data_IF_499316212978
#
_entry.id   IF_499316212978
#
_cell.length_a   1.000
_cell.length_b   1.000
_cell.length_c   1.000
_cell.angle_alpha   90.00
_cell.angle_beta   90.00
_cell.angle_gamma   90.00
#
_symmetry.space_group_name_H-M   'P 1'
#
loop_
_entity.id
_entity.type
_entity.pdbx_description
1 polymer ?
#
# COMPACT_ATOMS: atom_id res chain seq x y z
N UNK A 1 17.48 4.86 -12.86
CA UNK A 1 16.38 3.82 -13.14
C UNK A 1 17.52 3.44 -14.27
N UNK A 2 17.49 1.72 -14.46
CA UNK A 2 18.06 1.71 -15.63
C UNK A 2 17.05 1.18 -16.51
N UNK A 3 17.76 1.06 -18.15
CA UNK A 3 16.40 0.75 -19.11
C UNK A 3 15.71 -0.16 -18.83
N UNK A 4 16.14 -1.43 -17.92
CA UNK A 4 15.53 -2.46 -17.52
C UNK A 4 14.39 -2.47 -16.72
N UNK A 5 14.72 -1.36 -15.33
CA UNK A 5 13.88 -1.10 -14.48
C UNK A 5 12.59 -0.37 -15.09
N UNK A 6 13.37 0.70 -15.97
CA UNK A 6 12.28 1.53 -16.57
C UNK A 6 11.35 0.85 -17.45
N UNK A 7 11.66 -0.50 -18.09
CA UNK A 7 10.78 -1.21 -18.81
C UNK A 7 9.56 -2.01 -18.12
N UNK A 8 10.16 -1.92 -16.96
CA UNK A 8 9.55 -2.89 -16.05
C UNK A 8 8.35 -2.02 -15.08
N UNK A 9 8.90 -1.04 -14.60
CA UNK A 9 8.22 0.02 -14.27
C UNK A 9 7.30 0.41 -15.17
N UNK A 10 6.97 0.45 -16.55
CA UNK A 10 5.94 1.15 -17.34
C UNK A 10 4.77 -0.06 -17.77
N UNK A 11 5.41 -1.63 -17.27
CA UNK A 11 4.41 -2.66 -17.58
C UNK A 11 3.71 -2.95 -16.38
N UNK A 12 4.04 -2.72 -15.23
CA UNK A 12 3.77 -2.91 -13.50
C UNK A 12 2.70 -1.76 -13.13
N UNK A 13 3.27 -0.72 -14.10
CA UNK A 13 2.22 0.53 -14.32
C UNK A 13 0.66 0.44 -15.26
N UNK A 14 0.98 0.11 -16.04
CA UNK A 14 -0.28 -0.31 -17.18
C UNK A 14 -1.04 -0.98 -16.33
N UNK A 15 -0.68 -2.24 -16.21
CA UNK A 15 -1.27 -3.16 -15.08
C UNK A 15 -1.87 -3.10 -14.25
N UNK A 16 -1.55 -1.92 -13.47
CA UNK A 16 -2.34 -1.46 -11.96
C UNK A 16 -2.89 -0.34 -12.59
N UNK A 17 -3.40 0.38 -13.81
CA UNK A 17 -4.19 1.39 -14.63
C UNK A 17 -5.28 0.13 -14.73
N UNK A 18 -5.04 -0.75 -15.85
CA UNK A 18 -5.92 -1.30 -16.46
C UNK A 18 -6.94 -2.66 -14.98
N UNK A 19 -6.63 -2.52 -14.06
CA UNK A 19 -7.34 -2.64 -13.22
C UNK A 19 -7.74 -1.71 -11.98
N UNK A 20 -7.66 -0.67 -12.33
CA UNK A 20 -8.48 0.40 -11.55
C UNK A 20 -7.61 0.67 -10.17
N UNK A 21 -6.45 -0.05 -10.26
CA UNK A 21 -5.81 0.13 -8.77
C UNK A 21 -5.49 1.88 -8.41
N UNK A 22 -5.09 2.35 -9.32
CA UNK A 22 -4.22 3.51 -9.60
C UNK A 22 -4.94 4.93 -10.05
N UNK A 23 -4.68 5.94 -9.94
CA UNK A 23 -5.18 6.76 -10.93
C UNK A 23 -4.10 8.10 -11.21
N UNK A 24 -3.99 8.92 -12.21
CA UNK A 24 -3.44 10.00 -12.36
C UNK A 24 -3.30 10.81 -11.24
N UNK A 25 -2.52 11.29 -10.33
CA UNK A 25 -2.66 12.42 -9.26
C UNK A 25 -1.96 14.09 -9.71
N UNK A 26 -2.85 14.72 -9.13
CA UNK A 26 -2.25 16.00 -9.12
C UNK A 26 -1.64 16.84 -7.45
N UNK A 27 -1.37 15.84 -6.94
CA UNK A 27 -0.44 16.18 -5.84
C UNK A 27 1.05 16.95 -5.85
N UNK A 28 1.04 17.55 -4.88
CA UNK A 28 2.49 18.29 -5.12
C UNK A 28 3.61 17.87 -4.20
N UNK A 29 3.08 16.57 -3.57
CA UNK A 29 4.54 15.48 -2.82
C UNK A 29 4.07 14.36 -3.29
N UNK A 30 5.14 13.29 -3.57
CA UNK A 30 5.09 11.94 -3.89
C UNK A 30 6.09 11.62 -3.24
N UNK A 31 5.94 9.66 -2.74
CA UNK A 31 6.61 8.80 -2.62
C UNK A 31 7.29 8.63 -3.47
N UNK A 32 9.09 8.41 -3.09
CA UNK A 32 9.93 7.40 -4.01
C UNK A 32 9.66 5.91 -4.38
N UNK A 33 9.15 5.65 -5.60
CA UNK A 33 9.45 4.19 -6.15
C UNK A 33 10.92 3.54 -6.22
N UNK A 34 11.14 2.57 -5.40
CA UNK A 34 11.86 1.38 -5.75
C UNK A 34 12.11 0.36 -6.27
N UNK A 35 12.59 -0.54 -6.87
CA UNK A 35 13.01 -1.77 -7.13
C UNK A 35 13.47 -2.55 -5.93
N UNK A 36 12.82 -3.79 -5.91
CA UNK A 36 13.49 -4.70 -5.15
C UNK A 36 13.47 -5.97 -6.03
N UNK A 37 14.66 -6.69 -6.21
CA UNK A 37 14.93 -7.84 -6.90
C UNK A 37 13.96 -9.06 -6.30
N UNK A 38 13.28 -9.60 -6.74
CA UNK A 38 12.79 -10.73 -6.12
C UNK A 38 13.76 -12.17 -6.07
N UNK A 39 13.48 -13.36 -5.57
CA UNK A 39 14.43 -14.56 -5.53
C UNK A 39 14.58 -15.30 -6.95
N UNK A 40 13.54 -15.08 -7.55
CA UNK A 40 12.81 -15.48 -9.42
C UNK A 40 13.69 -14.56 -10.24
N UNK A 41 14.36 -13.42 -9.67
CA UNK A 41 14.74 -12.57 -10.74
C UNK A 41 13.80 -11.44 -10.99
N UNK A 42 12.49 -11.49 -11.11
CA UNK A 42 11.61 -10.40 -10.97
C UNK A 42 12.00 -9.20 -10.71
N UNK A 43 11.42 -7.94 -10.75
CA UNK A 43 12.01 -6.71 -10.57
C UNK A 43 10.61 -6.45 -9.77
N UNK A 44 10.41 -6.62 -8.50
CA UNK A 44 9.17 -5.91 -7.36
C UNK A 44 8.95 -4.21 -7.42
N UNK A 45 8.36 -3.16 -7.32
CA UNK A 45 7.77 -2.09 -7.51
C UNK A 45 7.53 -1.80 -5.76
N UNK A 46 8.21 -1.34 -5.37
CA UNK A 46 7.31 -1.04 -3.58
C UNK A 46 7.59 0.51 -4.31
N UNK A 47 6.78 1.16 -3.27
CA UNK A 47 6.46 2.65 -2.80
C UNK A 47 7.07 2.60 -1.58
N UNK A 48 8.15 3.69 -1.27
CA UNK A 48 8.43 4.03 -0.28
C UNK A 48 7.65 5.17 1.07
N UNK A 49 6.99 4.21 1.75
CA UNK A 49 6.10 4.90 2.29
C UNK A 49 6.40 5.30 4.08
N UNK A 50 7.98 5.16 4.10
CA UNK A 50 8.83 5.42 5.69
C UNK A 50 8.00 6.50 6.36
N UNK A 51 8.75 7.56 5.69
CA UNK A 51 7.97 8.81 5.68
C UNK A 51 6.82 9.07 6.37
N UNK A 52 5.87 8.68 5.12
CA UNK A 52 4.53 8.93 5.62
C UNK A 52 4.23 8.12 6.76
N UNK A 53 4.54 6.96 7.03
CA UNK A 53 4.25 6.28 8.29
C UNK A 53 4.97 6.55 10.08
N UNK A 54 5.84 7.61 9.77
CA UNK A 54 5.95 8.29 10.79
C UNK A 54 5.67 9.41 11.17
N UNK A 55 4.83 10.13 10.11
CA UNK A 55 3.64 11.36 10.60
C UNK A 55 2.57 10.80 10.77
N UNK A 56 2.06 9.28 10.24
CA UNK A 56 0.86 8.95 10.65
C UNK A 56 1.09 8.36 12.15
N UNK A 57 -0.77 8.65 12.80
CA UNK A 57 -0.76 8.41 13.95
C UNK A 57 -1.21 6.79 14.00
N UNK A 58 -0.41 5.86 14.99
CA UNK A 58 -0.59 4.55 14.74
C UNK A 58 -1.53 3.84 14.85
N UNK A 59 -2.37 3.07 14.58
CA UNK A 59 -3.58 3.04 14.91
C UNK A 59 -3.54 1.52 15.89
N UNK A 60 -3.97 1.83 17.06
CA UNK A 60 -3.75 0.84 17.74
C UNK A 60 -5.14 -0.19 17.90
N UNK A 61 -5.34 -1.19 16.98
CA UNK A 61 -6.06 -2.25 17.05
C UNK A 61 -5.48 -3.04 17.94
N UNK A 62 -5.61 -3.88 18.94
CA UNK A 62 -5.06 -4.69 19.88
C UNK A 62 -5.10 -6.26 19.00
N UNK A 63 -4.68 -6.75 18.58
CA UNK A 63 -4.06 -7.85 17.78
C UNK A 63 -4.16 -9.28 19.14
N UNK A 64 -5.32 -9.94 19.08
CA UNK A 64 -5.64 -10.91 20.12
C UNK A 64 -4.29 -12.01 20.08
N UNK A 65 -3.95 -11.94 21.35
CA UNK A 65 -2.62 -12.91 21.63
C UNK A 65 -3.29 -14.74 21.00
N UNK A 66 -2.19 -15.34 20.78
CA UNK A 66 -2.06 -16.48 19.47
C UNK A 66 -2.63 -17.81 20.33
N UNK A 67 -2.69 -17.61 22.22
CA UNK A 67 -3.08 -18.54 22.91
C UNK A 67 -4.58 -17.87 23.20
N UNK A 68 -4.57 -16.72 23.31
CA UNK A 68 -6.43 -16.68 23.39
C UNK A 68 -7.10 -16.79 22.31
N UNK A 69 -6.78 -16.88 20.75
CA UNK A 69 -7.05 -17.57 19.88
C UNK A 69 -7.58 -18.98 19.85
N UNK A 70 -6.63 -19.49 20.06
CA UNK A 70 -6.49 -21.14 20.47
C UNK A 70 -7.32 -21.66 21.41
N UNK A 71 -7.58 -21.15 22.00
CA UNK A 71 -8.41 -21.45 23.86
C UNK A 71 -10.27 -21.20 22.92
N UNK A 72 -9.98 -20.49 21.94
CA UNK A 72 -11.49 -19.97 21.07
C UNK A 72 -11.63 -20.96 20.64
N UNK A 73 -10.90 -21.84 19.75
CA UNK A 73 -11.10 -22.18 18.52
C UNK A 73 -11.09 -23.94 19.14
N UNK A 74 -10.54 -24.16 20.68
CA UNK A 74 -10.25 -25.57 20.95
C UNK A 74 -11.78 -26.43 20.80
N UNK A 75 -12.90 -25.62 21.21
CA UNK A 75 -14.89 -26.18 21.01
C UNK A 75 -15.12 -26.68 19.97
N UNK A 76 -14.06 -26.43 18.62
CA UNK A 76 -14.36 -26.56 17.70
C UNK A 76 -14.47 -27.92 17.05
N UNK A 77 -14.72 -28.65 16.28
CA UNK A 77 -14.32 -29.68 15.82
C UNK A 77 -13.90 -29.99 14.20
N UNK A 78 -14.72 -28.56 13.44
CA UNK A 78 -13.84 -28.49 12.17
C UNK A 78 -13.57 -27.48 12.08
N UNK A 79 -12.31 -26.94 11.45
CA UNK A 79 -11.38 -26.10 11.02
C UNK A 79 -11.73 -25.81 9.07
N UNK A 80 -12.02 -24.60 9.15
CA UNK A 80 -11.55 -24.35 7.78
C UNK A 80 -10.78 -22.44 7.89
N UNK A 81 -9.56 -23.04 6.48
CA UNK A 81 -8.92 -21.86 6.47
C UNK A 81 -9.11 -20.87 5.22
N UNK A 82 -9.40 -19.78 5.46
CA UNK A 82 -9.62 -18.73 4.41
C UNK A 82 -8.14 -17.88 4.06
N UNK A 83 -7.49 -17.97 3.01
CA UNK A 83 -6.37 -17.20 2.68
C UNK A 83 -6.82 -15.96 1.85
N UNK A 84 -6.87 -14.70 2.37
CA UNK A 84 -6.96 -13.64 1.74
C UNK A 84 -5.87 -13.02 1.32
N UNK A 85 -4.67 -13.73 0.44
CA UNK A 85 -3.59 -12.82 0.18
C UNK A 85 -3.97 -11.76 -0.55
N UNK A 86 -4.90 -11.18 -1.50
CA UNK A 86 -5.28 -10.24 -2.05
C UNK A 86 -6.27 -9.57 -1.50
N UNK A 87 -6.64 -9.59 -0.39
CA UNK A 87 -7.84 -9.08 0.03
C UNK A 87 -7.19 -7.33 0.35
N UNK A 88 -6.19 -6.84 0.50
CA UNK A 88 -5.46 -5.66 0.40
C UNK A 88 -6.29 -4.77 -0.87
N UNK A 89 -6.24 -5.65 -2.03
CA UNK A 89 -6.73 -4.75 -3.79
C UNK A 89 -8.18 -4.64 -3.43
N UNK A 90 -8.75 -5.56 -2.78
CA UNK A 90 -10.03 -5.49 -2.37
C UNK A 90 -10.96 -4.10 -1.48
N UNK A 91 -9.76 -3.34 -0.74
CA UNK A 91 -10.36 -2.73 0.33
C UNK A 91 -9.84 -0.99 -0.42
N UNK A 92 -11.00 -0.24 -0.63
CA UNK A 92 -10.60 1.07 -1.35
C UNK A 92 -10.25 1.80 0.16
N UNK A 93 -9.22 2.84 -0.40
CA UNK A 93 -8.87 3.87 0.46
C UNK A 93 -10.03 4.97 0.92
N UNK A 94 -10.28 5.24 2.01
CA UNK A 94 -11.30 6.44 2.29
C UNK A 94 -11.17 7.99 1.18
N UNK A 95 -12.64 8.32 1.03
CA UNK A 95 -12.36 9.36 0.38
C UNK A 95 -11.54 10.95 0.50
N UNK A 96 -10.65 10.94 -0.19
CA UNK A 96 -10.45 12.43 0.62
C UNK A 96 -8.76 12.05 1.12
N UNK A 97 -8.58 11.02 1.43
CA UNK A 97 -7.06 9.52 1.79
C UNK A 97 -6.59 9.40 0.63
N UNK A 98 -6.51 9.55 -0.82
CA UNK A 98 -6.19 8.86 -1.75
C UNK A 98 -4.98 9.63 -2.52
N UNK A 99 -4.61 11.14 -1.98
CA UNK A 99 -3.50 11.91 -2.15
C UNK A 99 -2.64 11.66 -1.61
N UNK A 100 -2.60 11.63 -0.45
CA UNK A 100 -1.22 10.84 0.31
C UNK A 100 -0.69 9.21 -0.05
N UNK A 101 -1.25 8.60 -0.72
CA UNK A 101 -0.58 7.63 -1.41
C UNK A 101 0.17 7.89 -2.90
N UNK A 102 0.18 9.70 -2.87
CA UNK A 102 0.76 10.06 -3.75
C UNK A 102 2.12 9.59 -4.11
N UNK A 103 2.72 8.32 -4.79
CA UNK A 103 4.04 7.66 -5.50
C UNK A 103 4.99 9.23 -6.84
N UNK A 104 5.89 9.04 -6.65
CA UNK A 104 6.44 9.35 -8.22
C UNK A 104 7.22 8.52 -8.72
N UNK A 105 6.84 8.77 -9.95
CA UNK A 105 7.02 7.19 -11.08
C UNK A 105 8.31 8.33 -11.90
N UNK A 106 9.77 8.14 -11.82
CA UNK A 106 10.79 8.67 -12.92
C UNK A 106 10.44 10.42 -13.90
N UNK A 107 10.81 11.35 -13.76
CA UNK A 107 10.82 12.17 -14.64
C UNK A 107 9.43 12.87 -14.65
N UNK A 108 8.94 13.16 -13.60
CA UNK A 108 7.73 13.61 -13.67
C UNK A 108 5.88 13.34 -13.90
N UNK A 109 5.83 11.61 -13.78
CA UNK A 109 4.54 10.50 -13.37
C UNK A 109 4.29 10.80 -11.89
N UNK A 110 3.11 10.90 -11.60
CA UNK A 110 2.56 11.04 -10.39
C UNK A 110 1.59 10.23 -10.37
N UNK A 111 1.09 9.44 -9.93
CA UNK A 111 0.10 8.16 -9.68
C UNK A 111 -0.47 8.22 -7.97
N UNK A 112 -1.71 8.25 -7.86
CA UNK A 112 -2.07 7.88 -6.40
C UNK A 112 -2.43 6.50 -6.08
N UNK A 113 -2.96 5.35 -5.08
CA UNK A 113 -3.56 4.39 -5.28
C UNK A 113 -5.06 4.48 -4.55
N UNK A 114 -6.33 4.04 -5.42
CA UNK A 114 -7.31 3.81 -5.09
C UNK A 114 -7.47 2.61 -3.87
N UNK A 115 -6.39 1.91 -3.58
CA UNK A 115 -6.58 0.55 -2.88
C UNK A 115 -5.75 0.72 -1.88
N UNK A 116 -6.14 -0.35 -1.06
CA UNK A 116 -5.18 -0.13 0.04
C UNK A 116 -3.89 -0.94 -0.13
N UNK A 117 -2.90 -0.29 0.12
CA UNK A 117 -1.27 -1.21 0.13
C UNK A 117 -1.00 -2.15 1.06
N UNK A 118 -0.21 -3.26 0.83
CA UNK A 118 0.35 -4.04 1.66
C UNK A 118 1.03 -3.66 2.81
N UNK A 119 1.26 -2.51 2.42
CA UNK A 119 2.35 -1.89 3.64
C UNK A 119 1.79 -0.43 3.58
N UNK A 120 0.88 0.31 3.68
CA UNK A 120 -0.38 0.92 4.14
C UNK A 120 -0.95 0.79 4.92
N UNK A 121 -0.59 0.33 6.18
CA UNK A 121 -1.87 0.26 7.12
C UNK A 121 -2.73 1.52 7.35
N UNK A 122 -3.86 0.83 7.46
CA UNK A 122 -5.11 1.51 8.15
C UNK A 122 -5.03 2.88 7.59
N UNK A 123 -5.57 4.08 6.70
CA UNK A 123 -5.64 4.79 6.38
C UNK A 123 -6.72 6.21 7.20
N UNK A 124 -7.65 5.01 7.42
CA UNK A 124 -9.02 5.86 8.12
C UNK A 124 -9.08 6.34 9.56
N UNK A 125 -8.20 7.05 9.60
CA UNK A 125 -7.75 7.66 10.69
C UNK A 125 -6.56 9.49 10.01
N UNK A 126 -6.65 9.46 9.21
CA UNK A 126 -5.86 10.29 8.62
C UNK A 126 -6.84 12.24 8.64
N UNK A 127 -8.21 11.97 9.31
CA UNK A 127 -8.57 12.82 10.17
C UNK A 127 -7.87 14.27 10.41
N UNK A 128 -6.53 13.98 10.49
CA UNK A 128 -5.72 14.74 11.87
C UNK A 128 -4.56 15.69 10.92
N UNK A 129 -4.65 15.29 9.69
CA UNK A 129 -2.93 16.43 9.02
C UNK A 129 -3.49 17.72 8.73
N UNK A 130 -3.03 18.70 8.87
CA UNK A 130 -2.80 20.10 8.76
C UNK A 130 -1.60 19.95 7.38
N UNK A 131 -2.13 20.58 6.42
CA UNK A 131 -1.56 20.36 5.04
C UNK A 131 -0.21 21.19 4.88
N UNK A 132 0.34 20.92 5.86
CA UNK A 132 1.94 22.19 5.89
C UNK A 132 2.88 21.56 6.28
N UNK A 133 3.44 20.37 6.12
CA UNK A 133 4.90 19.65 6.30
C UNK A 133 5.35 18.44 5.22
N UNK A 134 5.28 18.88 4.09
CA UNK A 134 6.51 18.26 2.87
C UNK A 134 6.93 19.37 2.26
N UNK A 135 8.02 19.84 3.05
CA UNK A 135 9.49 20.51 2.40
C UNK A 135 10.47 19.71 2.85
#
# INVERSE_FOLDING_TARGET
>A
MSPLELAELRKQLTDLLDAGFIQPSKAPYGAPVLFQKKQDGSLRMCVDYRALNKVRVKNKYPVPLVADLFDRLSKASFFTKLDLRLGYWKVRIAEGDEPKTTYFCYQIWLYEFLVMLIRGQSMRLLNKFPAKLAL
#
